data_IF_610945664271
#
_entry.id   IF_610945664271
#
_cell.length_a   1.000
_cell.length_b   1.000
_cell.length_c   1.000
_cell.angle_alpha   90.00
_cell.angle_beta   90.00
_cell.angle_gamma   90.00
#
_symmetry.space_group_name_H-M   'P 1'
#
loop_
_entity.id
_entity.type
_entity.pdbx_description
1 polymer ?
#
# COMPACT_ATOMS: atom_id res chain seq x y z
N UNK A 1 17.61 8.47 2.22
CA UNK A 1 16.11 8.45 2.34
C UNK A 1 15.87 9.30 3.64
N UNK A 2 16.19 9.50 4.91
CA UNK A 2 15.50 10.37 6.34
C UNK A 2 15.69 11.82 5.50
N UNK A 3 16.09 12.32 4.88
CA UNK A 3 15.90 13.72 4.04
C UNK A 3 14.87 13.88 3.77
N UNK A 4 14.36 12.83 2.42
CA UNK A 4 13.14 12.27 1.85
C UNK A 4 11.91 12.82 2.71
N UNK A 5 11.80 11.72 3.72
CA UNK A 5 10.78 12.20 4.81
C UNK A 5 10.79 13.45 5.22
N UNK A 6 11.60 13.63 5.62
CA UNK A 6 11.47 15.16 6.18
C UNK A 6 11.05 16.57 5.16
N UNK A 7 11.20 16.63 4.60
CA UNK A 7 11.18 17.14 2.81
C UNK A 7 9.54 16.99 2.77
N UNK A 8 8.72 15.59 2.72
CA UNK A 8 7.26 15.18 2.94
C UNK A 8 6.77 15.70 4.13
N UNK A 9 7.38 15.56 5.41
CA UNK A 9 6.64 16.34 6.47
C UNK A 9 6.39 17.79 6.37
N UNK A 10 7.70 18.78 5.95
CA UNK A 10 7.71 20.26 5.70
C UNK A 10 6.70 20.12 4.57
N UNK A 11 6.35 19.74 3.86
CA UNK A 11 5.50 19.88 2.60
C UNK A 11 4.15 19.18 2.74
N UNK A 12 4.04 18.83 4.09
CA UNK A 12 3.09 18.82 4.58
C UNK A 12 1.81 17.04 3.74
N UNK A 13 2.84 16.48 3.16
CA UNK A 13 2.48 15.07 2.64
C UNK A 13 2.63 13.68 3.24
N UNK A 14 3.19 14.04 4.58
CA UNK A 14 3.54 13.14 5.35
C UNK A 14 3.14 13.70 6.67
N UNK A 15 2.24 13.07 7.66
CA UNK A 15 1.86 13.94 8.68
C UNK A 15 1.63 12.88 9.90
N UNK A 16 1.67 13.03 11.35
CA UNK A 16 0.88 12.45 12.18
C UNK A 16 -0.68 13.24 12.50
N UNK A 17 -1.22 12.30 12.23
CA UNK A 17 -2.93 12.70 12.67
C UNK A 17 -3.69 11.56 13.71
N UNK A 18 -4.59 11.85 14.58
CA UNK A 18 -5.24 10.97 14.75
C UNK A 18 -5.37 10.04 14.26
N UNK A 19 -5.48 8.60 14.92
CA UNK A 19 -5.32 7.36 15.12
C UNK A 19 -6.85 7.30 14.63
N UNK A 20 -7.02 6.14 13.26
CA UNK A 20 -8.37 5.81 12.74
C UNK A 20 -9.02 4.83 12.16
N UNK A 21 -9.52 4.51 12.85
CA UNK A 21 -10.82 3.17 12.51
C UNK A 21 -11.14 3.28 11.76
N UNK A 22 -12.24 4.39 11.19
CA UNK A 22 -12.75 4.45 10.13
C UNK A 22 -11.92 4.63 8.80
N UNK A 23 -11.29 5.34 8.84
CA UNK A 23 -10.18 5.68 7.57
C UNK A 23 -9.45 4.14 7.24
N UNK A 24 -8.74 3.91 8.40
CA UNK A 24 -8.55 2.41 7.56
C UNK A 24 -9.60 1.66 7.43
N UNK A 25 -10.73 1.16 7.70
CA UNK A 25 -11.48 0.55 7.44
C UNK A 25 -12.23 0.90 5.60
N UNK A 26 -12.27 2.02 5.43
CA UNK A 26 -12.87 2.62 4.25
C UNK A 26 -11.80 2.33 3.24
N UNK A 27 -10.37 2.83 3.88
CA UNK A 27 -9.14 2.32 2.91
C UNK A 27 -9.08 0.53 2.48
N UNK A 28 -9.70 -0.32 3.61
CA UNK A 28 -9.71 -1.76 3.38
C UNK A 28 -10.63 -2.13 2.56
N UNK A 29 -11.75 -1.15 2.55
CA UNK A 29 -12.77 -1.59 1.33
C UNK A 29 -12.40 -1.15 -0.30
N UNK A 30 -12.40 -0.01 -0.26
CA UNK A 30 -11.35 0.39 -1.43
C UNK A 30 -10.27 -0.66 -1.96
N UNK A 31 -9.26 -1.38 -1.07
CA UNK A 31 -8.06 -2.40 -0.97
C UNK A 31 -9.21 -3.22 -2.08
N UNK A 32 -10.38 -4.01 -1.07
CA UNK A 32 -11.36 -4.93 -1.82
C UNK A 32 -11.65 -4.55 -2.90
N UNK A 33 -12.50 -3.62 -3.25
CA UNK A 33 -12.87 -3.10 -4.24
C UNK A 33 -11.48 -2.87 -5.70
N UNK A 34 -10.82 -2.38 -5.33
CA UNK A 34 -9.62 -2.48 -6.29
C UNK A 34 -9.26 -3.85 -6.53
N UNK A 35 -9.28 -5.29 -5.59
CA UNK A 35 -8.60 -6.40 -6.14
C UNK A 35 -9.60 -6.92 -6.80
N UNK A 36 -11.09 -6.82 -6.66
CA UNK A 36 -12.41 -7.23 -7.30
C UNK A 36 -12.35 -6.77 -8.79
N UNK A 37 -12.19 -5.48 -9.03
CA UNK A 37 -12.33 -4.99 -10.44
C UNK A 37 -11.00 -5.63 -10.88
N UNK A 38 -9.84 -5.52 -10.40
CA UNK A 38 -8.78 -5.98 -11.30
C UNK A 38 -9.26 -7.38 -11.69
N UNK A 39 -9.71 -8.28 -11.39
CA UNK A 39 -10.10 -9.66 -11.77
C UNK A 39 -10.65 -9.39 -12.80
N UNK A 40 -12.24 -8.46 -12.93
CA UNK A 40 -12.69 -8.22 -13.95
C UNK A 40 -12.13 -7.65 -14.90
N UNK A 41 -11.18 -6.88 -14.71
CA UNK A 41 -11.01 -6.51 -15.93
C UNK A 41 -9.84 -7.36 -16.62
N UNK A 42 -9.24 -8.26 -15.87
CA UNK A 42 -8.32 -9.57 -16.35
C UNK A 42 -8.80 -10.53 -17.79
N UNK A 43 -10.21 -10.59 -16.75
CA UNK A 43 -11.57 -11.50 -17.32
C UNK A 43 -12.07 -10.80 -19.15
N UNK A 44 -11.69 -9.51 -19.24
CA UNK A 44 -12.06 -8.64 -20.13
C UNK A 44 -10.73 -8.19 -21.03
N UNK A 45 -9.48 -8.64 -21.05
CA UNK A 45 -8.60 -8.70 -21.72
C UNK A 45 -7.97 -7.15 -21.78
N UNK A 46 -8.44 -6.45 -20.38
CA UNK A 46 -7.79 -5.18 -19.83
C UNK A 46 -6.55 -5.29 -18.89
N UNK A 47 -5.46 -5.83 -19.91
CA UNK A 47 -4.46 -6.13 -18.78
C UNK A 47 -3.61 -5.19 -18.34
N UNK A 48 -3.12 -3.98 -18.76
CA UNK A 48 -2.49 -2.63 -18.48
C UNK A 48 -3.69 -2.25 -16.53
N UNK A 49 -4.71 -2.01 -16.71
CA UNK A 49 -5.79 -1.76 -16.31
C UNK A 49 -5.41 -2.41 -14.94
N UNK A 50 -6.00 -4.10 -14.83
CA UNK A 50 -5.77 -4.42 -13.74
C UNK A 50 -4.50 -5.04 -12.95
N UNK A 51 -3.69 -4.58 -14.24
CA UNK A 51 -1.77 -4.83 -13.24
C UNK A 51 -2.12 -3.34 -12.07
N UNK A 52 -2.59 -2.27 -12.65
CA UNK A 52 -2.63 -1.04 -11.59
C UNK A 52 -3.66 -1.08 -10.18
N UNK A 53 -4.65 -1.91 -10.56
CA UNK A 53 -5.80 -1.87 -10.04
C UNK A 53 -4.67 -3.05 -8.72
N UNK A 54 -4.59 -4.25 -8.99
CA UNK A 54 -3.61 -5.05 -8.17
C UNK A 54 -2.91 -3.78 -7.27
N UNK A 55 -2.06 -3.07 -7.90
CA UNK A 55 -1.03 -2.21 -7.26
C UNK A 55 -1.59 -1.30 -6.32
N UNK A 56 -2.74 -0.83 -6.64
CA UNK A 56 -3.61 0.13 -6.25
C UNK A 56 -4.62 -0.52 -4.69
N UNK A 57 -4.78 -1.79 -5.22
CA UNK A 57 -4.93 -2.80 -4.01
C UNK A 57 -4.17 -3.07 -2.70
N UNK A 58 -3.25 -3.20 -2.98
CA UNK A 58 -1.92 -3.59 -2.12
C UNK A 58 -1.76 -2.00 -1.19
N UNK A 59 -1.66 -0.99 -1.86
CA UNK A 59 -1.39 0.32 -1.68
C UNK A 59 -2.40 0.91 -0.62
N UNK A 60 -3.66 0.63 -0.83
CA UNK A 60 -4.81 1.04 -0.11
C UNK A 60 -4.82 0.33 1.49
N UNK A 61 -4.16 -0.91 1.28
CA UNK A 61 -3.76 -1.63 2.45
C UNK A 61 -2.80 -1.10 3.75
N UNK A 62 -1.92 -0.52 2.72
CA UNK A 62 -0.59 0.02 3.25
C UNK A 62 -1.61 1.36 3.85
N UNK A 63 -2.13 2.27 3.18
CA UNK A 63 -2.55 3.18 3.97
C UNK A 63 -3.67 3.24 5.08
N UNK A 64 -4.45 2.30 4.75
CA UNK A 64 -5.26 1.52 6.26
C UNK A 64 -4.82 0.95 7.11
N UNK A 65 -3.61 0.93 7.25
CA UNK A 65 -2.42 0.78 7.78
C UNK A 65 -1.91 1.49 8.69
N UNK A 66 -1.47 2.53 7.86
CA UNK A 66 -0.87 3.83 8.46
C UNK A 66 -2.28 4.79 9.12
N UNK A 67 -3.09 4.44 8.55
CA UNK A 67 -4.66 5.51 9.50
C UNK A 67 -4.54 5.08 10.47
N UNK A 68 -4.64 3.45 10.57
CA UNK A 68 -4.86 2.71 12.40
C UNK A 68 -4.01 3.06 13.05
N UNK A 69 -2.81 3.56 12.98
CA UNK A 69 -1.95 4.00 13.94
C UNK A 69 -1.33 6.05 13.75
N UNK A 70 -2.43 6.44 13.23
CA UNK A 70 -2.25 7.77 12.99
C UNK A 70 -1.10 8.43 11.92
N UNK A 71 -0.77 7.47 10.78
CA UNK A 71 0.07 8.50 9.79
C UNK A 71 -0.73 8.79 8.59
N UNK A 72 -1.04 10.25 8.10
CA UNK A 72 -1.32 10.15 6.63
C UNK A 72 -0.37 10.04 5.76
N UNK A 73 0.01 9.31 4.28
CA UNK A 73 0.67 9.81 4.02
C UNK A 73 0.34 10.14 2.62
N UNK A 74 0.51 11.07 1.34
CA UNK A 74 0.26 11.17 0.20
C UNK A 74 1.65 11.12 -0.61
N UNK A 75 2.58 10.41 -0.71
CA UNK A 75 3.79 9.45 -1.12
C UNK A 75 3.55 8.02 -1.28
N UNK A 76 3.40 7.43 -2.48
CA UNK A 76 3.90 6.07 -2.40
C UNK A 76 5.14 5.39 -1.89
N UNK A 77 6.32 5.94 -2.01
CA UNK A 77 7.48 5.55 -1.89
C UNK A 77 7.78 5.45 -0.33
N UNK A 78 6.86 6.62 0.30
CA UNK A 78 7.07 7.10 1.53
C UNK A 78 6.35 5.80 2.13
N UNK A 79 5.19 5.50 1.68
CA UNK A 79 3.87 4.91 2.43
C UNK A 79 5.03 3.56 2.66
N UNK A 80 5.15 3.32 1.43
CA UNK A 80 6.36 1.15 1.50
C UNK A 80 7.00 1.45 1.77
N UNK A 81 7.57 2.14 2.21
CA UNK A 81 8.77 2.47 2.73
C UNK A 81 8.83 2.43 4.69
N UNK A 82 7.38 2.96 5.07
CA UNK A 82 6.92 3.23 6.49
C UNK A 82 6.46 1.50 6.65
N UNK A 83 6.01 0.97 5.62
CA UNK A 83 5.15 -0.13 5.88
C UNK A 83 6.43 -0.74 6.92
N UNK A 84 7.92 -0.90 6.32
CA UNK A 84 9.46 -1.98 6.13
C UNK A 84 9.74 -1.38 7.61
N UNK A 85 9.65 -0.16 7.97
CA UNK A 85 10.49 0.29 9.20
C UNK A 85 9.56 0.89 10.34
N UNK A 86 8.43 0.73 10.19
CA UNK A 86 7.07 0.48 11.23
C UNK A 86 7.18 -0.82 11.65
N UNK A 87 6.51 -1.40 10.86
CA UNK A 87 6.02 -2.95 10.76
C UNK A 87 6.50 -4.51 10.67
N UNK A 88 8.11 -3.73 10.19
CA UNK A 88 9.18 -4.37 9.74
C UNK A 88 8.02 -6.03 8.90
N UNK A 89 7.09 -5.35 8.14
CA UNK A 89 6.72 -6.45 7.36
C UNK A 89 7.46 -6.42 6.14
N UNK A 90 7.18 -7.69 5.29
CA UNK A 90 7.54 -7.23 3.84
C UNK A 90 6.96 -6.42 2.84
N UNK A 91 7.98 -5.80 2.08
CA UNK A 91 7.18 -4.73 1.46
C UNK A 91 8.10 -5.44 0.37
N UNK A 92 8.67 -5.88 -0.17
CA UNK A 92 9.00 -6.44 -1.92
C UNK A 92 7.84 -6.71 -2.52
N UNK A 93 6.04 -7.85 -1.86
CA UNK A 93 5.63 -7.61 -2.63
C UNK A 93 4.95 -6.18 -3.90
N UNK A 94 4.70 -5.32 -2.68
CA UNK A 94 3.99 -3.86 -3.40
C UNK A 94 5.02 -3.07 -4.33
N UNK A 95 6.90 -3.62 -3.37
CA UNK A 95 7.66 -2.30 -4.70
C UNK A 95 7.68 -3.53 -6.33
N UNK A 96 7.86 -4.70 -6.12
CA UNK A 96 7.28 -5.25 -7.19
C UNK A 96 6.15 -4.98 -8.00
N UNK A 97 5.02 -4.72 -7.32
CA UNK A 97 3.59 -4.21 -8.09
C UNK A 97 3.88 -2.91 -8.61
N UNK A 98 4.48 -1.83 -7.55
CA UNK A 98 4.87 -0.27 -7.88
C UNK A 98 5.66 -0.55 -9.52
N UNK A 99 6.62 -1.08 -9.63
CA UNK A 99 7.33 -1.30 -10.52
C UNK A 99 6.81 -1.88 -11.67
N UNK A 100 6.00 -2.66 -11.82
CA UNK A 100 5.19 -2.99 -12.89
C UNK A 100 4.24 -2.19 -13.14
N UNK A 101 3.33 -1.92 -12.26
CA UNK A 101 2.16 -0.73 -12.44
C UNK A 101 2.99 0.67 -13.48
N UNK A 102 4.56 1.13 -13.10
CA UNK A 102 5.10 1.97 -13.57
C UNK A 102 5.77 1.85 -15.20
N UNK A 103 6.11 1.01 -15.46
CA UNK A 103 6.50 -0.06 -16.41
C UNK A 103 5.70 -0.29 -17.34
N UNK A 104 4.04 -0.87 -17.19
CA UNK A 104 3.36 -0.72 -17.89
C UNK A 104 2.41 0.35 -17.71
N UNK A 105 2.20 1.35 -17.76
CA UNK A 105 1.20 2.29 -17.95
C UNK A 105 2.39 3.78 -18.52
N UNK A 106 3.30 3.55 -18.40
CA UNK A 106 4.21 5.09 -18.75
C UNK A 106 5.21 4.35 -19.84
N UNK A 107 5.56 3.11 -20.21
CA UNK A 107 6.48 3.32 -21.59
C UNK A 107 5.00 2.16 -22.38
N UNK A 108 4.96 2.75 -24.10
CA UNK A 108 3.91 2.35 -25.16
C UNK A 108 5.05 1.59 -25.33
N UNK A 109 4.27 -0.12 -25.59
CA UNK A 109 4.81 -1.41 -26.24
C UNK A 109 5.18 -2.26 -25.39
N UNK A 110 4.87 -2.09 -24.04
CA UNK A 110 4.82 -3.67 -23.18
C UNK A 110 4.05 -3.77 -23.39
N UNK A 111 3.60 -5.04 -23.90
CA UNK A 111 2.49 -6.54 -23.54
C UNK A 111 2.88 -6.84 -22.58
N UNK A 112 1.80 -6.91 -21.91
CA UNK A 112 1.90 -8.24 -20.38
C UNK A 112 1.45 -9.27 -20.88
N UNK A 113 1.87 -9.72 -20.44
CA UNK A 113 0.74 -11.61 -21.15
C UNK A 113 -0.05 -11.96 -19.54
N UNK A 114 -1.05 -12.46 -20.63
CA UNK A 114 -2.02 -12.86 -19.24
C UNK A 114 -1.13 -13.77 -18.40
N UNK A 115 -0.25 -14.56 -18.35
CA UNK A 115 0.34 -15.21 -17.31
C UNK A 115 1.05 -14.50 -16.27
N UNK A 116 1.90 -13.63 -17.07
CA UNK A 116 2.46 -12.46 -15.87
C UNK A 116 1.28 -11.52 -15.17
N UNK A 117 0.09 -11.29 -15.28
CA UNK A 117 -0.70 -10.87 -14.31
C UNK A 117 -1.17 -11.77 -13.56
N UNK A 118 -1.16 -13.20 -14.45
CA UNK A 118 -2.06 -14.67 -13.09
C UNK A 118 -1.03 -14.63 -12.20
N UNK A 119 0.29 -14.22 -12.27
CA UNK A 119 1.34 -14.12 -11.16
C UNK A 119 1.16 -13.24 -10.52
N UNK A 120 1.18 -11.22 -10.71
CA UNK A 120 0.95 -10.42 -10.04
C UNK A 120 -0.36 -10.46 -9.27
N UNK A 121 -1.73 -11.40 -10.12
CA UNK A 121 -3.06 -11.48 -8.90
C UNK A 121 -2.25 -12.41 -7.71
N UNK A 122 -1.72 -13.74 -7.90
CA UNK A 122 -1.54 -14.15 -6.62
C UNK A 122 -0.72 -13.50 -5.74
N UNK A 123 0.35 -12.86 -6.33
CA UNK A 123 1.18 -12.19 -5.62
C UNK A 123 0.58 -10.94 -4.76
N UNK A 124 -0.80 -10.31 -5.34
CA UNK A 124 -1.59 -9.61 -4.88
C UNK A 124 -2.38 -9.83 -3.94
N UNK A 125 -2.94 -10.94 -4.28
CA UNK A 125 -3.92 -12.03 -2.68
C UNK A 125 -3.07 -11.86 -1.58
N UNK A 126 -2.09 -12.89 -1.92
CA UNK A 126 -1.69 -13.28 -0.83
C UNK A 126 -1.16 -11.76 -0.23
N UNK A 127 -0.49 -11.03 -0.44
CA UNK A 127 -0.04 -10.01 0.31
C UNK A 127 -1.09 -9.47 1.01
N UNK A 128 -2.65 -8.87 0.36
CA UNK A 128 -3.92 -8.47 1.09
C UNK A 128 -3.67 -9.39 1.92
N UNK A 129 -4.00 -10.45 1.52
CA UNK A 129 -4.37 -11.33 2.56
C UNK A 129 -3.50 -11.27 4.09
N UNK A 130 -2.45 -11.45 3.86
CA UNK A 130 -1.52 -11.21 5.03
C UNK A 130 -1.51 -9.95 5.67
N UNK A 131 -1.41 -8.90 5.10
CA UNK A 131 -1.51 -7.01 5.40
C UNK A 131 -2.49 -6.78 6.17
N UNK A 132 -4.17 -7.52 5.72
CA UNK A 132 -4.89 -7.63 5.78
C UNK A 132 -5.12 -8.36 7.23
N UNK A 133 -5.20 -9.30 7.63
CA UNK A 133 -4.81 -10.63 9.05
C UNK A 133 -4.03 -9.78 9.96
N UNK A 134 -3.02 -9.17 9.56
CA UNK A 134 -1.74 -7.86 10.37
C UNK A 134 -2.49 -7.01 10.79
N UNK A 135 -3.87 -6.21 10.09
CA UNK A 135 -4.26 -4.86 10.16
C UNK A 135 -5.39 -5.50 11.30
N UNK A 136 -6.07 -6.45 10.60
CA UNK A 136 -7.49 -6.85 11.86
C UNK A 136 -6.81 -7.84 13.33
N UNK A 137 -5.75 -7.99 13.24
CA UNK A 137 -4.89 -8.34 14.68
C UNK A 137 -4.66 -7.62 15.36
N UNK A 138 -4.34 -6.69 15.39
CA UNK A 138 -3.56 -5.24 15.78
C UNK A 138 -4.89 -4.79 16.96
N UNK A 139 -4.76 -5.45 18.23
CA UNK A 139 -4.79 -5.09 19.73
C UNK A 139 -4.67 -3.04 19.94
N UNK A 140 -4.96 -2.62 20.83
CA UNK A 140 -4.69 -1.50 21.55
C UNK A 140 -3.25 -1.07 21.38
N UNK A 141 -2.95 -1.66 21.95
CA UNK A 141 -0.81 -1.72 22.97
C UNK A 141 -0.65 -1.85 21.31
N UNK A 142 -0.51 -2.78 20.65
CA UNK A 142 -0.03 -2.84 19.53
C UNK A 142 0.08 -1.28 18.19
N UNK A 143 -0.97 -1.03 18.19
CA UNK A 143 -1.43 0.61 17.64
C UNK A 143 -0.84 1.65 18.76
N UNK A 144 -0.50 1.91 19.51
CA UNK A 144 0.07 2.63 20.55
C UNK A 144 1.56 2.70 20.70
N UNK A 145 2.02 1.51 20.31
CA UNK A 145 3.26 0.88 20.25
C UNK A 145 3.78 1.54 18.74
N UNK A 146 3.36 1.30 18.18
CA UNK A 146 3.62 1.33 16.44
C UNK A 146 3.25 3.06 16.12
N UNK A 147 2.28 3.36 16.30
CA UNK A 147 1.96 4.79 16.82
C UNK A 147 3.37 5.69 17.03
N UNK A 148 3.83 5.87 17.97
CA UNK A 148 4.91 5.64 18.83
C UNK A 148 6.23 5.34 18.43
N UNK A 149 6.43 4.51 17.14
CA UNK A 149 7.43 4.28 16.36
C UNK A 149 7.25 5.27 15.28
N UNK A 150 6.44 4.81 14.61
CA UNK A 150 5.82 6.27 13.56
C UNK A 150 6.19 7.71 13.92
N UNK A 151 5.72 8.27 14.85
CA UNK A 151 6.62 9.61 15.53
C UNK A 151 8.11 9.86 15.51
N UNK A 152 8.67 8.91 16.35
CA UNK A 152 9.89 8.63 16.42
C UNK A 152 10.82 9.01 15.19
N UNK A 153 9.84 8.55 14.18
CA UNK A 153 10.64 8.30 12.43
C UNK A 153 10.63 9.29 12.36
N UNK A 154 9.40 10.11 11.91
CA UNK A 154 9.01 11.68 11.59
C UNK A 154 9.33 12.82 12.24
N UNK A 155 9.28 12.84 13.80
CA UNK A 155 10.18 13.55 14.19
C UNK A 155 11.91 14.36 14.12
N UNK A 156 12.44 13.38 13.08
CA UNK A 156 13.88 13.31 12.90
C UNK A 156 14.34 13.77 11.63
#
# INVERSE_FOLDING_TARGET
>A
MKEFLVNLVKQGRLKFVEPSENLSVSYMDKSQSNFESSKILLKNNKLEEAVSLIYYSMYNLVLSLLYKIGIKSENHSASIFLLKEIFEFDNAPILEAKRERIDKQYYVGFKISKKELDESLISGENFNRKLRGFISGMGMNEISNYSKKGEEILAK
#
